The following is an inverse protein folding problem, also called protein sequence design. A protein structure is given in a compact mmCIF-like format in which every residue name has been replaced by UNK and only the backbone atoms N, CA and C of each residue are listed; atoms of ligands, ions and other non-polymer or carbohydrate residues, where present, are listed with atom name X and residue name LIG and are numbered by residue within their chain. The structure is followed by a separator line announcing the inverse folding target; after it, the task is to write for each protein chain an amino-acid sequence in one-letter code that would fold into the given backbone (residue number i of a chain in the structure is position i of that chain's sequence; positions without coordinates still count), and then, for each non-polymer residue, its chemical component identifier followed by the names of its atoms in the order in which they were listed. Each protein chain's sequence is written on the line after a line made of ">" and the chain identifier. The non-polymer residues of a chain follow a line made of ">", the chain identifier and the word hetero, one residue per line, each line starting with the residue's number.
data_IF_970293317021
#
_entry.id   IF_970293317021
#
_cell.length_a   1.000
_cell.length_b   1.000
_cell.length_c   1.000
_cell.angle_alpha   90.00
_cell.angle_beta   90.00
_cell.angle_gamma   90.00
#
_symmetry.space_group_name_H-M   'P 1'
#
loop_
_entity.id
_entity.type
_entity.pdbx_description
1 polymer ?
#
# COMPACT_ATOMS: atom_id res chain seq x y z
N UNK A 1 15.62 -19.73 30.66
CA UNK A 1 14.20 -18.83 30.55
C UNK A 1 14.72 -18.53 29.07
N UNK A 2 14.19 -19.33 28.28
CA UNK A 2 14.06 -19.40 27.07
C UNK A 2 13.56 -18.39 26.29
N UNK A 3 13.90 -17.00 25.38
CA UNK A 3 12.83 -16.31 24.81
C UNK A 3 13.03 -17.09 23.36
N UNK A 4 11.42 -17.60 22.95
CA UNK A 4 11.14 -18.28 21.63
C UNK A 4 11.29 -16.75 20.58
N UNK A 5 12.28 -16.75 19.90
CA UNK A 5 12.33 -15.42 19.08
C UNK A 5 11.01 -15.96 18.02
N UNK A 6 10.05 -15.35 17.98
CA UNK A 6 9.03 -15.31 17.21
C UNK A 6 9.44 -14.83 15.67
N UNK A 7 10.17 -15.77 14.78
CA UNK A 7 10.08 -15.20 13.42
C UNK A 7 9.38 -14.13 13.06
N UNK A 8 9.46 -13.33 12.51
CA UNK A 8 8.73 -12.26 12.36
C UNK A 8 8.05 -12.86 10.64
N UNK A 9 6.89 -13.03 10.55
CA UNK A 9 6.88 -13.50 9.36
C UNK A 9 7.10 -12.44 8.08
N UNK A 10 7.90 -12.54 7.17
CA UNK A 10 7.64 -11.68 5.75
C UNK A 10 6.79 -11.55 5.12
N UNK A 11 6.32 -10.47 4.56
CA UNK A 11 5.13 -10.57 3.50
C UNK A 11 5.72 -9.77 2.27
N UNK A 12 5.17 -10.24 0.81
CA UNK A 12 4.87 -9.32 0.00
C UNK A 12 3.77 -8.97 -0.78
N UNK A 13 3.70 -7.20 -1.31
CA UNK A 13 3.01 -7.05 -1.52
C UNK A 13 3.13 -6.57 -2.43
N UNK A 14 1.61 -6.84 -3.77
CA UNK A 14 1.19 -6.30 -4.65
C UNK A 14 -0.10 -5.68 -5.04
N UNK A 15 -0.59 -4.71 -6.45
CA UNK A 15 -1.58 -4.15 -6.45
C UNK A 15 -1.64 -4.69 -7.99
N UNK A 16 -3.63 -4.95 -7.51
CA UNK A 16 -4.10 -5.30 -8.61
C UNK A 16 -4.21 -3.99 -9.78
N UNK A 17 -3.93 -4.40 -10.97
CA UNK A 17 -3.57 -3.89 -11.93
C UNK A 17 -5.34 -3.70 -12.99
N UNK A 18 -6.12 -4.48 -12.68
CA UNK A 18 -7.42 -4.74 -13.17
C UNK A 18 -8.26 -4.93 -12.54
N UNK A 19 -9.84 -4.92 -12.71
CA UNK A 19 -10.88 -4.97 -12.11
C UNK A 19 -10.92 -6.45 -11.98
N UNK A 20 -11.43 -7.17 -11.16
CA UNK A 20 -11.01 -8.52 -10.93
C UNK A 20 -12.59 -9.43 -10.66
N UNK A 21 -13.44 -9.31 -11.70
CA UNK A 21 -14.64 -10.05 -11.31
C UNK A 21 -14.66 -11.93 -10.79
N UNK A 22 -15.34 -11.79 -9.81
CA UNK A 22 -15.15 -12.95 -8.94
C UNK A 22 -16.04 -13.20 -8.30
N UNK A 23 -17.04 -14.14 -9.03
CA UNK A 23 -18.67 -15.02 -8.85
C UNK A 23 -19.48 -13.24 -9.25
N UNK A 24 -20.70 -12.97 -7.87
CA UNK A 24 -21.15 -11.92 -8.09
C UNK A 24 -20.42 -10.51 -7.93
N UNK A 25 -19.22 -10.82 -7.55
CA UNK A 25 -18.73 -9.38 -6.84
C UNK A 25 -17.17 -8.85 -7.46
N UNK A 26 -16.77 -7.40 -7.95
CA UNK A 26 -16.37 -6.75 -8.61
C UNK A 26 -15.08 -6.51 -7.29
N UNK A 27 -13.86 -6.93 -7.58
CA UNK A 27 -12.22 -6.29 -7.13
C UNK A 27 -12.04 -5.34 -7.70
N UNK A 28 -11.81 -3.45 -7.69
CA UNK A 28 -11.38 -2.52 -8.36
C UNK A 28 -10.16 -2.52 -8.27
N UNK A 29 -9.89 -2.48 -9.10
CA UNK A 29 -7.95 -1.67 -9.76
C UNK A 29 -7.83 -1.19 -8.33
N UNK A 30 -5.90 -0.95 -8.16
CA UNK A 30 -5.71 -0.63 -6.77
C UNK A 30 -5.80 -1.12 -5.29
N UNK A 31 -6.91 -2.60 -5.45
CA UNK A 31 -6.37 -3.55 -4.01
C UNK A 31 -5.20 -4.07 -4.36
N UNK A 32 -4.68 -3.82 -2.79
CA UNK A 32 -3.33 -4.38 -2.50
C UNK A 32 -3.72 -5.52 -1.96
N UNK A 33 -2.60 -6.90 -2.63
CA UNK A 33 -2.79 -8.12 -2.20
C UNK A 33 -1.70 -8.68 -1.79
N UNK A 34 -1.56 -9.25 -0.39
CA UNK A 34 -0.27 -9.80 0.27
C UNK A 34 -0.13 -11.04 0.49
N UNK A 35 0.77 -11.60 0.59
CA UNK A 35 1.10 -13.12 0.82
C UNK A 35 2.62 -13.30 1.34
N UNK A 36 2.42 -14.01 2.12
CA UNK A 36 3.73 -14.21 3.17
C UNK A 36 5.11 -15.15 2.02
N UNK A 37 6.15 -14.27 2.02
CA UNK A 37 7.54 -14.48 1.13
C UNK A 37 8.17 -16.40 1.35
N UNK A 38 7.50 -17.15 2.38
CA UNK A 38 7.66 -18.39 2.38
C UNK A 38 6.68 -19.44 1.77
N UNK A 39 4.97 -18.96 1.16
CA UNK A 39 4.45 -19.05 0.26
C UNK A 39 4.98 -18.46 -1.30
N UNK A 40 5.16 -17.55 -1.15
CA UNK A 40 5.35 -17.10 -2.54
C UNK A 40 6.91 -18.09 -3.23
N UNK A 41 7.73 -18.37 -2.05
CA UNK A 41 9.11 -18.88 -2.81
C UNK A 41 8.69 -20.27 -2.77
N UNK A 42 7.85 -21.57 -1.85
CA UNK A 42 7.78 -22.35 -1.87
C UNK A 42 7.34 -22.95 -3.84
N UNK A 43 6.80 -21.81 -3.99
CA UNK A 43 5.65 -22.02 -5.42
C UNK A 43 7.04 -21.92 -6.47
N UNK A 44 7.71 -20.79 -6.30
CA UNK A 44 8.70 -20.91 -7.45
C UNK A 44 10.03 -22.41 -7.10
N UNK A 45 10.14 -22.93 -6.10
CA UNK A 45 10.97 -23.82 -6.13
C UNK A 45 10.66 -24.99 -6.59
N UNK A 46 9.74 -25.27 -6.94
CA UNK A 46 8.83 -26.67 -7.66
C UNK A 46 8.17 -26.47 -8.91
N UNK A 47 7.66 -25.59 -9.57
CA UNK A 47 7.82 -25.46 -10.86
C UNK A 47 8.64 -24.30 -11.71
N UNK A 48 8.64 -24.95 -13.18
CA UNK A 48 9.21 -23.92 -14.08
C UNK A 48 7.91 -22.69 -14.51
N UNK A 49 8.15 -21.28 -14.80
CA UNK A 49 7.70 -20.07 -14.70
C UNK A 49 6.79 -20.67 -15.83
N UNK A 50 5.10 -21.16 -15.72
CA UNK A 50 4.24 -21.65 -15.99
C UNK A 50 3.18 -20.14 -15.96
N UNK A 51 3.03 -19.57 -17.62
CA UNK A 51 1.41 -19.07 -17.49
C UNK A 51 0.56 -19.50 -16.78
N UNK A 52 -0.44 -18.59 -16.46
CA UNK A 52 -1.50 -19.04 -15.49
C UNK A 52 -1.49 -19.51 -13.81
N UNK A 53 -0.19 -19.16 -13.36
CA UNK A 53 -0.05 -19.60 -11.87
C UNK A 53 -0.65 -18.93 -10.92
N UNK A 54 -1.33 -19.40 -10.28
CA UNK A 54 -2.32 -18.66 -9.12
C UNK A 54 -1.51 -18.87 -7.70
N UNK A 55 -1.59 -17.85 -6.61
CA UNK A 55 -1.01 -18.28 -5.86
C UNK A 55 -2.32 -17.85 -4.90
N UNK A 56 -2.85 -18.23 -3.94
CA UNK A 56 -3.61 -17.43 -2.83
C UNK A 56 -3.15 -16.26 -1.89
N UNK A 57 -3.75 -14.77 -2.02
CA UNK A 57 -3.28 -13.25 -1.87
C UNK A 57 -4.51 -13.15 -0.96
N UNK A 58 -4.36 -12.15 0.48
CA UNK A 58 -5.02 -11.70 1.14
C UNK A 58 -5.11 -10.02 0.36
N UNK A 59 -6.31 -9.80 0.13
CA UNK A 59 -6.59 -8.76 -0.49
C UNK A 59 -7.29 -8.04 0.78
N UNK A 60 -6.32 -6.74 0.86
CA UNK A 60 -6.20 -5.73 2.49
C UNK A 60 -7.36 -5.01 2.46
N UNK A 61 -7.89 -4.42 1.63
CA UNK A 61 -8.99 -3.36 1.50
C UNK A 61 -10.47 -3.97 2.06
N UNK A 62 -10.86 -5.53 0.93
CA UNK A 62 -12.11 -6.15 1.44
C UNK A 62 -11.72 -7.24 2.08
N UNK A 63 -10.43 -7.64 2.93
CA UNK A 63 -10.23 -8.79 4.00
C UNK A 63 -10.93 -10.25 3.40
N UNK A 64 -10.41 -10.28 1.74
CA UNK A 64 -10.63 -11.70 1.61
C UNK A 64 -9.32 -12.41 1.09
N UNK A 65 -9.69 -13.54 1.24
CA UNK A 65 -8.19 -14.50 0.75
C UNK A 65 -8.65 -15.12 -1.26
N UNK A 66 -8.21 -14.68 -1.53
CA UNK A 66 -8.27 -15.22 -3.39
C UNK A 66 -7.26 -15.65 -3.88
N UNK A 67 -7.73 -16.45 -5.20
CA UNK A 67 -6.36 -17.57 -5.62
C UNK A 67 -6.13 -15.93 -6.90
N UNK A 68 -4.91 -15.96 -7.08
CA UNK A 68 -4.87 -14.64 -8.15
C UNK A 68 -3.72 -15.09 -9.11
N UNK A 69 -4.06 -14.50 -9.96
CA UNK A 69 -2.67 -14.97 -11.31
C UNK A 69 -1.56 -13.89 -10.77
N UNK A 70 -0.47 -14.82 -10.37
CA UNK A 70 0.73 -13.52 -10.24
C UNK A 70 1.04 -12.68 -11.57
N UNK A 71 1.02 -13.08 -12.38
CA UNK A 71 0.73 -12.36 -13.45
C UNK A 71 0.22 -11.05 -13.89
N UNK A 72 -1.16 -10.89 -13.21
CA UNK A 72 -2.37 -10.12 -13.06
C UNK A 72 -1.65 -8.95 -12.37
N UNK A 73 -0.57 -9.10 -11.65
CA UNK A 73 -0.35 -8.36 -10.53
C UNK A 73 0.75 -7.54 -10.26
N UNK A 74 1.06 -5.98 -9.95
CA UNK A 74 2.47 -5.80 -10.03
C UNK A 74 2.84 -5.41 -8.73
N UNK A 75 3.98 -6.06 -8.79
CA UNK A 75 4.73 -6.28 -7.40
C UNK A 75 5.06 -4.81 -6.94
N UNK A 76 4.88 -4.58 -5.62
CA UNK A 76 5.16 -3.07 -4.61
C UNK A 76 6.36 -3.30 -3.61
N UNK A 77 7.15 -2.59 -3.39
CA UNK A 77 7.98 -2.23 -2.51
C UNK A 77 7.28 -2.14 -0.92
N UNK A 78 7.70 -2.44 0.37
CA UNK A 78 6.81 -2.40 1.57
C UNK A 78 6.27 -0.92 2.04
N UNK A 79 7.28 -0.31 1.21
CA UNK A 79 7.19 1.51 1.88
C UNK A 79 6.20 1.95 0.92
N UNK A 80 6.10 1.69 -0.75
CA UNK A 80 5.30 2.17 -1.42
C UNK A 80 3.63 1.46 -0.97
N UNK A 81 3.56 0.32 -1.07
CA UNK A 81 2.57 -0.73 -0.26
C UNK A 81 2.10 0.06 0.85
N UNK A 82 2.74 0.70 1.81
CA UNK A 82 2.13 1.54 2.98
C UNK A 82 1.83 3.01 2.56
N UNK A 83 2.57 3.58 1.75
CA UNK A 83 1.90 4.56 1.07
C UNK A 83 0.45 4.65 0.28
N UNK A 84 0.75 3.82 -0.15
CA UNK A 84 -0.80 3.16 -0.91
C UNK A 84 -1.78 2.81 -0.17
N UNK A 85 -1.70 2.25 0.67
CA UNK A 85 -3.03 1.44 1.66
C UNK A 85 -3.22 2.66 2.33
N UNK A 86 -2.64 3.35 2.80
CA UNK A 86 -3.37 5.06 3.38
C UNK A 86 -4.27 5.80 2.52
N UNK A 87 -4.01 5.24 1.22
CA UNK A 87 -5.09 6.17 0.18
C UNK A 87 -6.69 5.39 0.13
N UNK A 88 -7.66 5.94 0.18
CA UNK A 88 -8.59 5.08 0.00
C UNK A 88 -9.71 5.70 -0.85
N UNK A 89 -10.87 5.95 -1.41
CA UNK A 89 -10.86 4.12 -2.25
C UNK A 89 -9.96 3.92 -2.78
N UNK A 90 -9.77 2.34 -3.29
CA UNK A 90 -9.20 1.64 -4.42
C UNK A 90 -8.80 2.17 -5.36
N UNK A 91 -9.89 2.80 -6.58
CA UNK A 91 -9.68 3.55 -7.85
C UNK A 91 -8.67 4.78 -7.77
N UNK A 92 -9.01 5.95 -6.30
CA UNK A 92 -7.61 7.02 -6.24
C UNK A 92 -6.63 5.88 -5.86
N UNK A 93 -6.59 4.97 -5.01
CA UNK A 93 -5.39 4.31 -4.96
C UNK A 93 -4.26 4.56 -5.91
N UNK A 94 -5.59 3.43 -6.92
CA UNK A 94 -4.66 2.88 -8.62
C UNK A 94 -3.87 3.68 -9.30
N UNK A 95 -4.70 5.37 -9.43
CA UNK A 95 -4.94 6.47 -10.23
C UNK A 95 -3.01 7.07 -9.42
N UNK A 96 -2.60 7.05 -8.54
CA UNK A 96 -1.32 7.44 -7.88
C UNK A 96 -0.74 6.57 -7.77
N UNK A 97 -1.27 5.42 -7.73
CA UNK A 97 0.24 4.07 -8.25
C UNK A 97 0.82 4.35 -9.83
N UNK A 98 0.05 4.72 -10.92
CA UNK A 98 0.00 5.12 -11.82
C UNK A 98 0.74 6.31 -12.24
N UNK A 99 0.50 7.22 -11.05
CA UNK A 99 1.45 8.45 -11.21
C UNK A 99 2.60 7.97 -10.55
N UNK A 100 3.56 7.52 -11.17
CA UNK A 100 4.88 7.65 -10.49
C UNK A 100 5.90 8.51 -9.77
N UNK A 101 5.76 9.46 -10.24
CA UNK A 101 5.93 11.21 -9.53
C UNK A 101 5.48 11.49 -8.61
N UNK A 102 4.30 11.25 -8.11
CA UNK A 102 3.59 11.21 -7.20
C UNK A 102 4.03 10.50 -5.94
N UNK A 103 4.28 9.31 -6.27
CA UNK A 103 4.40 8.01 -5.64
C UNK A 103 6.27 8.13 -5.23
N UNK A 104 6.89 8.83 -5.95
CA UNK A 104 8.66 8.98 -5.83
C UNK A 104 8.81 10.06 -4.90
N UNK A 105 7.75 10.79 -5.25
CA UNK A 105 7.62 12.07 -4.50
C UNK A 105 7.30 12.19 -2.50
N UNK A 106 6.37 11.75 -2.33
CA UNK A 106 5.79 10.56 -1.41
C UNK A 106 7.04 9.83 -0.61
N UNK A 107 7.53 8.92 -1.01
CA UNK A 107 8.81 8.29 -0.85
C UNK A 107 9.83 9.02 0.28
N UNK A 108 9.78 10.10 -0.59
CA UNK A 108 10.99 11.40 -0.44
C UNK A 108 10.74 12.69 0.69
N UNK A 109 9.49 12.58 0.81
CA UNK A 109 8.92 13.02 2.44
C UNK A 109 9.60 12.49 4.12
N UNK A 110 10.27 13.46 4.36
CA UNK A 110 10.56 13.62 5.29
C UNK A 110 10.04 14.18 6.28
N UNK A 111 10.06 14.28 7.74
CA UNK A 111 9.68 15.20 9.35
C UNK A 111 10.72 16.34 8.76
N UNK A 112 9.71 17.55 8.93
CA UNK A 112 10.08 18.68 8.64
C UNK A 112 10.21 19.82 7.28
N UNK A 113 9.78 18.86 6.55
CA UNK A 113 9.76 19.08 5.08
C UNK A 113 8.69 20.13 5.01
N UNK A 114 8.58 21.22 4.22
CA UNK A 114 7.57 21.89 3.86
C UNK A 114 6.52 21.39 2.65
N UNK A 115 5.25 21.36 3.04
CA UNK A 115 4.21 20.82 1.90
C UNK A 115 3.36 21.61 2.01
N UNK A 116 2.91 21.78 0.56
CA UNK A 116 1.16 22.36 0.34
C UNK A 116 0.27 20.69 0.33
N UNK A 117 -0.56 22.11 1.66
CA UNK A 117 -2.16 20.50 1.58
C UNK A 117 -3.41 21.27 0.55
N UNK A 118 -3.87 20.16 -0.05
CA UNK A 118 -5.12 20.48 -0.21
C UNK A 118 -6.30 20.06 0.63
N UNK A 119 -6.72 21.20 2.00
CA UNK A 119 -7.55 21.37 2.82
C UNK A 119 -8.78 22.03 2.28
N UNK A 120 -9.87 21.81 2.12
CA UNK A 120 -11.07 22.29 2.03
C UNK A 120 -11.29 22.91 0.60
N UNK A 121 -10.46 22.37 -0.50
CA UNK A 121 -10.65 22.92 -1.49
C UNK A 121 -9.61 24.36 -1.71
N UNK A 122 -8.70 24.66 -0.95
CA UNK A 122 -7.57 25.81 -0.67
C UNK A 122 -6.14 25.11 -0.14
N UNK A 123 -5.41 25.76 -1.00
CA UNK A 123 -4.06 24.98 -1.05
C UNK A 123 -3.15 25.16 0.61
N UNK A 124 -3.12 25.20 1.46
CA UNK A 124 -2.32 25.93 2.47
C UNK A 124 -0.77 24.87 2.70
N UNK A 125 0.46 25.94 3.10
CA UNK A 125 1.38 25.19 3.47
C UNK A 125 1.30 24.73 5.03
N UNK A 126 2.09 23.68 5.23
CA UNK A 126 2.31 22.97 5.91
C UNK A 126 3.65 22.24 6.39
N UNK A 127 4.36 22.17 7.60
CA UNK A 127 5.27 21.13 7.99
C UNK A 127 4.71 19.47 8.31
N UNK A 128 4.82 19.27 7.88
CA UNK A 128 5.34 17.32 8.26
C UNK A 128 6.13 16.77 9.42
N UNK A 129 5.13 16.50 10.21
CA UNK A 129 5.57 16.41 11.98
C UNK A 129 4.92 14.58 11.96
N UNK A 130 4.46 13.97 11.36
CA UNK A 130 4.28 12.77 11.56
C UNK A 130 4.76 12.02 10.30
N UNK A 131 5.31 10.92 10.18
CA UNK A 131 5.34 9.76 9.16
C UNK A 131 5.54 8.84 9.72
N UNK A 132 4.61 7.44 9.38
CA UNK A 132 3.85 6.35 10.11
C UNK A 132 2.70 5.58 10.17
N UNK A 133 2.44 4.82 10.43
CA UNK A 133 1.63 3.53 10.77
C UNK A 133 0.39 4.84 12.17
N UNK A 134 -0.77 4.81 11.99
CA UNK A 134 -2.07 5.30 12.53
C UNK A 134 -2.34 3.51 13.89
N UNK A 135 -2.24 2.57 12.93
CA UNK A 135 -2.50 1.32 13.04
C UNK A 135 -1.61 -0.09 13.22
N UNK A 136 -1.45 -0.82 14.45
CA UNK A 136 -0.27 -2.47 13.94
C UNK A 136 -1.14 -3.06 13.75
N UNK A 137 -0.74 -3.58 12.23
CA UNK A 137 -1.17 -4.58 11.64
C UNK A 137 -0.12 -5.28 11.30
N UNK A 138 -0.34 -6.86 11.81
CA UNK A 138 0.63 -7.79 11.73
C UNK A 138 1.38 -7.77 10.15
N UNK A 139 0.68 -7.21 9.05
CA UNK A 139 1.16 -7.91 7.55
C UNK A 139 1.48 -6.04 6.94
N UNK A 140 0.45 -5.48 7.08
CA UNK A 140 1.15 -4.11 6.13
C UNK A 140 -0.01 -2.91 6.88
N UNK A 141 0.71 -2.08 7.62
CA UNK A 141 0.19 -0.80 7.62
C UNK A 141 0.32 0.20 6.66
N UNK A 142 -1.17 0.78 6.85
CA UNK A 142 -0.60 2.53 5.63
C UNK A 142 0.34 3.80 6.62
N UNK A 143 0.75 4.16 5.91
CA UNK A 143 1.52 5.32 5.98
C UNK A 143 1.17 6.60 5.85
N UNK A 144 0.96 7.43 6.80
CA UNK A 144 0.23 8.49 7.18
C UNK A 144 0.75 9.56 7.32
N UNK A 145 0.90 10.73 6.70
CA UNK A 145 1.43 11.88 7.19
C UNK A 145 0.85 12.95 7.91
N UNK A 146 1.45 12.98 8.92
CA UNK A 146 0.54 14.42 10.06
C UNK A 146 1.51 15.90 9.49
N UNK A 147 0.42 16.27 9.38
CA UNK A 147 0.53 17.53 8.74
C UNK A 147 0.65 18.95 9.59
N UNK A 148 1.17 20.01 9.89
CA UNK A 148 0.64 20.53 11.20
C UNK A 148 0.57 22.29 9.94
N UNK A 149 -0.34 22.69 9.56
CA UNK A 149 -0.47 23.98 8.84
C UNK A 149 -0.55 24.91 9.53
N UNK A 150 0.06 25.51 8.43
CA UNK A 150 1.30 27.34 9.05
C UNK A 150 -0.14 28.16 8.41
N UNK A 151 -1.15 28.22 9.03
CA UNK A 151 -2.39 29.16 8.88
C UNK A 151 -1.43 30.28 9.12
N UNK A 152 -1.09 31.44 8.25
CA UNK A 152 -0.69 33.18 8.66
C UNK A 152 -1.97 33.54 9.24
N UNK A 153 -1.77 34.20 10.29
CA UNK A 153 -2.56 35.42 10.56
C UNK A 153 -2.72 36.23 9.63
N UNK A 154 -3.65 36.28 8.82
CA UNK A 154 -3.98 37.45 8.18
C UNK A 154 -4.27 38.36 9.24
N UNK A 155 -3.50 39.22 9.41
CA UNK A 155 -3.73 40.59 10.20
C UNK A 155 -4.13 41.48 8.98
N UNK A 156 -5.82 42.13 8.98
CA UNK A 156 -5.80 42.80 8.32
C UNK A 156 -5.99 44.01 8.66
#
# INVERSE_FOLDING_TARGET
>A
MFFSSKKETKYLYFILMEDLPINERVFPAGNIAIIAEAEYLKDIETESPTPGRKLKFHLAEADVHLSLDVASLNQLSEQDAGLLLAVSPSPVRFSLYLEKEMLENARRIQLGDLVTVDYESKLLPGIVRYTGSLCDTPKLSGTFLGIELQVGFMEG
#
